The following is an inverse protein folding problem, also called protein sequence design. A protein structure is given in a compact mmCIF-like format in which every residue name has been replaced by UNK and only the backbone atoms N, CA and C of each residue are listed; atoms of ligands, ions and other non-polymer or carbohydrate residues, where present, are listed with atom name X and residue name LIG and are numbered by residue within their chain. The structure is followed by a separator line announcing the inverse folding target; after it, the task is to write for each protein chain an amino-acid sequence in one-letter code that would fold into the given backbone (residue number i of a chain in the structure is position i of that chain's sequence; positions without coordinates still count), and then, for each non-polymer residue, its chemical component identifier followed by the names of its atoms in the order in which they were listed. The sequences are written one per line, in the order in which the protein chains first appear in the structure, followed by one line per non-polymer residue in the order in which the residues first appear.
data_IF_766264419050
#
_entry.id   IF_766264419050
#
_cell.length_a   1.000
_cell.length_b   1.000
_cell.length_c   1.000
_cell.angle_alpha   90.00
_cell.angle_beta   90.00
_cell.angle_gamma   90.00
#
_symmetry.space_group_name_H-M   'P 1'
#
loop_
_entity.id
_entity.type
_entity.pdbx_description
1 polymer ?
#
# COMPACT_ATOMS: atom_id res chain seq x y z
N UNK A 1 26.72 3.77 -7.02
CA UNK A 1 25.99 3.84 -6.31
C UNK A 1 25.46 4.12 -4.81
N UNK A 2 25.53 5.25 -3.60
CA UNK A 2 25.62 4.65 -2.72
C UNK A 2 23.68 5.34 -2.09
N UNK A 3 23.66 4.53 -0.86
CA UNK A 3 22.51 4.55 -0.57
C UNK A 3 21.81 6.23 -0.75
N UNK A 4 22.39 6.99 -0.31
CA UNK A 4 22.29 8.48 -0.46
C UNK A 4 22.38 9.16 -1.42
N UNK A 5 23.29 9.03 -2.50
CA UNK A 5 23.09 8.82 -4.25
C UNK A 5 21.57 8.74 -4.59
N UNK A 6 21.23 7.54 -4.10
CA UNK A 6 19.89 7.32 -4.82
C UNK A 6 18.85 7.53 -4.19
N UNK A 7 18.79 7.89 -2.91
CA UNK A 7 17.62 8.70 -2.11
C UNK A 7 17.97 10.09 -2.97
N UNK A 8 19.15 10.76 -3.24
CA UNK A 8 18.73 12.20 -3.59
C UNK A 8 18.11 12.46 -5.20
N UNK A 9 18.93 11.00 -5.73
CA UNK A 9 18.06 11.03 -7.37
C UNK A 9 16.62 10.47 -7.46
N UNK A 10 16.33 9.97 -6.30
CA UNK A 10 14.61 9.46 -6.11
C UNK A 10 13.89 10.96 -5.93
N UNK A 11 14.54 11.48 -4.83
CA UNK A 11 13.73 12.84 -4.85
C UNK A 11 13.84 14.22 -5.91
N UNK A 12 14.70 13.84 -6.77
CA UNK A 12 14.82 14.65 -7.58
C UNK A 12 14.05 14.15 -8.90
N UNK A 13 13.61 13.25 -9.17
CA UNK A 13 12.68 12.48 -9.69
C UNK A 13 11.51 12.52 -9.44
N UNK A 14 10.44 12.13 -8.29
CA UNK A 14 9.87 12.90 -7.64
C UNK A 14 9.73 14.22 -7.76
N UNK A 15 10.01 15.32 -7.57
CA UNK A 15 9.89 16.30 -8.78
C UNK A 15 9.87 16.57 -9.59
N UNK A 16 10.17 15.58 -10.55
CA UNK A 16 10.07 16.27 -12.04
C UNK A 16 8.51 15.03 -12.46
N UNK A 17 8.45 14.17 -11.80
CA UNK A 17 7.24 13.74 -11.80
C UNK A 17 6.03 14.25 -11.38
N UNK A 18 6.25 15.06 -10.34
CA UNK A 18 4.79 15.82 -9.74
C UNK A 18 4.14 15.38 -8.80
N UNK A 19 3.67 15.70 -7.42
CA UNK A 19 3.66 15.10 -6.44
C UNK A 19 2.23 13.98 -6.63
N UNK A 20 1.63 14.33 -7.41
CA UNK A 20 0.36 13.09 -7.30
C UNK A 20 0.77 11.88 -7.92
N UNK A 21 1.61 12.01 -9.03
CA UNK A 21 1.88 10.92 -9.76
C UNK A 21 3.33 10.26 -9.06
N UNK A 22 4.22 10.57 -8.11
CA UNK A 22 4.94 10.17 -7.27
C UNK A 22 4.12 9.44 -6.10
N UNK A 23 2.96 9.91 -5.74
CA UNK A 23 2.27 9.28 -4.89
C UNK A 23 1.71 8.07 -5.42
N UNK A 24 1.25 8.17 -6.25
CA UNK A 24 0.15 6.74 -7.15
C UNK A 24 1.49 5.92 -7.08
N UNK A 25 2.69 5.93 -7.66
CA UNK A 25 3.66 5.44 -8.30
C UNK A 25 4.17 4.68 -6.92
N UNK A 26 4.72 5.68 -5.74
CA UNK A 26 4.64 4.85 -4.46
C UNK A 26 3.72 3.85 -3.78
N UNK A 27 2.34 4.06 -3.78
CA UNK A 27 1.67 3.59 -3.15
C UNK A 27 1.15 2.06 -4.42
N UNK A 28 1.73 2.11 -5.47
CA UNK A 28 1.61 0.97 -6.44
C UNK A 28 2.63 0.12 -6.09
N UNK A 29 3.98 0.77 -6.26
CA UNK A 29 5.23 -0.10 -5.72
C UNK A 29 4.80 -1.01 -4.40
N UNK A 30 4.82 -0.20 -3.01
CA UNK A 30 4.45 -0.71 -1.94
C UNK A 30 2.87 -2.18 -2.47
N UNK A 31 1.82 -2.14 -2.78
CA UNK A 31 1.25 -2.76 -2.95
C UNK A 31 1.66 -3.93 -3.74
N UNK A 32 2.52 -3.90 -5.02
CA UNK A 32 3.24 -4.81 -5.52
C UNK A 32 4.53 -5.16 -4.76
N UNK A 33 5.25 -4.98 -3.90
CA UNK A 33 5.73 -5.45 -3.05
C UNK A 33 4.86 -6.59 -1.70
N UNK A 34 3.61 -6.05 -1.87
CA UNK A 34 3.29 -6.46 -0.19
C UNK A 34 2.65 -7.86 -1.15
N UNK A 35 2.23 -7.81 -2.45
CA UNK A 35 1.40 -8.78 -3.24
C UNK A 35 2.22 -9.76 -3.33
N UNK A 36 3.33 -9.63 -3.80
CA UNK A 36 4.81 -10.49 -3.88
C UNK A 36 5.00 -11.15 -2.38
N UNK A 37 5.43 -10.82 -1.15
CA UNK A 37 5.63 -11.22 -0.46
C UNK A 37 4.35 -11.75 0.57
N UNK A 38 3.19 -11.84 -0.15
CA UNK A 38 1.86 -12.82 0.34
C UNK A 38 1.83 -13.68 -0.40
N UNK A 39 2.16 -13.58 -1.72
CA UNK A 39 2.46 -14.72 -2.72
C UNK A 39 3.38 -15.57 -2.54
N UNK A 40 4.87 -15.38 -2.01
CA UNK A 40 5.85 -15.86 -1.84
C UNK A 40 5.39 -16.35 -0.37
N UNK A 41 5.01 -16.23 0.40
CA UNK A 41 4.36 -16.46 1.92
C UNK A 41 3.82 -18.22 2.13
N UNK A 42 4.90 -18.76 2.81
CA UNK A 42 4.34 -20.50 3.00
C UNK A 42 3.06 -20.76 3.44
N UNK A 43 2.01 -19.91 4.20
CA UNK A 43 0.98 -20.25 4.83
C UNK A 43 0.22 -19.11 4.40
N UNK A 44 -0.50 -18.69 3.52
CA UNK A 44 -1.14 -17.51 3.10
C UNK A 44 -2.22 -17.60 3.34
N UNK A 45 -3.21 -18.75 3.98
CA UNK A 45 -4.34 -18.60 4.94
C UNK A 45 -4.30 -17.96 5.72
N UNK A 46 -3.22 -18.03 6.93
CA UNK A 46 -3.05 -17.45 7.79
C UNK A 46 -2.32 -15.67 7.86
N UNK A 47 -1.58 -15.71 7.15
CA UNK A 47 -1.14 -13.83 6.15
C UNK A 47 -2.88 -13.41 6.26
N UNK A 48 -3.45 -14.11 5.21
CA UNK A 48 -4.97 -13.70 4.46
C UNK A 48 -5.87 -12.86 5.73
N UNK A 49 -5.77 -14.12 6.84
CA UNK A 49 -6.69 -13.75 8.32
C UNK A 49 -6.26 -12.55 9.34
N UNK A 50 -4.62 -12.81 8.90
CA UNK A 50 -4.35 -11.20 9.52
C UNK A 50 -4.34 -10.03 9.28
N UNK A 51 -4.68 -10.34 8.05
CA UNK A 51 -4.47 -9.36 7.02
C UNK A 51 -6.38 -8.84 7.37
N UNK A 52 -7.27 -9.42 7.09
CA UNK A 52 -8.66 -9.08 7.21
C UNK A 52 -9.02 -8.68 8.84
N UNK A 53 -8.22 -9.21 9.96
CA UNK A 53 -8.12 -7.96 11.28
C UNK A 53 -7.67 -7.21 11.16
N UNK A 54 -6.69 -6.91 10.49
CA UNK A 54 -6.01 -5.41 10.96
C UNK A 54 -7.28 -3.97 9.97
N UNK A 55 -7.41 -4.78 9.11
CA UNK A 55 -8.40 -4.32 7.76
C UNK A 55 -9.73 -3.77 8.91
N UNK A 56 -10.26 -4.97 9.70
CA UNK A 56 -11.47 -4.87 10.46
C UNK A 56 -11.13 -3.55 11.18
N UNK A 57 -10.14 -3.45 12.11
CA UNK A 57 -9.57 -2.72 13.37
C UNK A 57 -9.41 -1.33 12.39
N UNK A 58 -8.96 -1.56 10.98
CA UNK A 58 -8.60 0.20 10.35
C UNK A 58 -10.10 0.92 10.07
N UNK A 59 -10.84 -0.29 9.69
CA UNK A 59 -11.83 0.14 9.54
C UNK A 59 -12.70 1.22 10.58
N UNK A 60 -12.77 0.23 11.96
CA UNK A 60 -13.57 0.53 13.19
C UNK A 60 -12.38 2.10 14.12
N UNK A 61 -11.47 2.16 13.40
CA UNK A 61 -10.79 3.38 13.54
C UNK A 61 -11.19 4.60 13.91
N UNK A 62 -11.00 5.49 14.58
CA UNK A 62 -11.69 6.85 14.56
C UNK A 62 -11.64 7.95 13.77
N UNK A 63 -10.39 7.44 13.21
CA UNK A 63 -9.86 8.24 11.78
C UNK A 63 -10.61 8.07 10.42
N UNK A 64 -11.15 6.87 10.51
CA UNK A 64 -11.69 6.31 9.01
C UNK A 64 -13.54 5.99 9.36
N UNK A 65 -13.76 5.35 10.77
CA UNK A 65 -15.34 5.75 10.94
C UNK A 65 -16.37 6.42 10.46
N UNK A 66 -15.74 8.27 11.03
CA UNK A 66 -16.57 8.82 10.83
C UNK A 66 -16.20 9.92 9.43
N UNK A 67 -15.70 9.18 8.63
CA UNK A 67 -14.93 9.34 6.92
C UNK A 67 -14.99 8.73 6.22
N UNK A 68 -16.61 8.27 5.73
CA UNK A 68 -16.39 6.96 4.89
C UNK A 68 -15.87 6.90 3.04
N UNK A 69 -15.42 7.96 3.01
CA UNK A 69 -14.73 8.06 1.95
C UNK A 69 -13.51 7.52 2.16
N UNK A 70 -12.61 7.47 3.63
CA UNK A 70 -11.96 7.05 3.65
C UNK A 70 -12.04 5.17 3.81
N UNK A 71 -12.74 4.96 4.23
CA UNK A 71 -13.25 3.72 4.27
C UNK A 71 -13.53 2.65 3.11
N UNK A 72 -14.22 3.38 1.86
CA UNK A 72 -14.05 3.08 0.46
C UNK A 72 -12.92 2.65 0.09
N UNK A 73 -11.58 3.65 -0.32
CA UNK A 73 -10.78 4.12 -0.09
C UNK A 73 -9.59 2.77 0.38
N UNK A 74 -9.69 2.28 1.47
CA UNK A 74 -9.04 1.48 2.17
C UNK A 74 -9.43 0.12 1.64
N UNK A 75 -11.01 0.03 1.80
CA UNK A 75 -11.42 -1.43 1.11
C UNK A 75 -10.88 -1.69 -0.02
N UNK A 76 -10.89 -0.63 -1.52
CA UNK A 76 -10.47 -0.98 -2.68
C UNK A 76 -9.15 -0.83 -2.56
N UNK A 77 -8.62 -0.27 -1.84
CA UNK A 77 -6.85 -0.50 -1.96
C UNK A 77 -6.77 -2.31 -1.56
N UNK A 78 -7.09 -2.35 0.08
CA UNK A 78 -7.08 -3.52 0.15
C UNK A 78 -7.62 -5.05 -0.55
N UNK A 79 -8.41 -4.74 -1.73
CA UNK A 79 -8.73 -5.40 -2.88
C UNK A 79 -8.06 -5.57 -3.96
N UNK A 80 -7.57 -4.44 -4.41
CA UNK A 80 -6.51 -4.23 -5.24
C UNK A 80 -4.83 -5.49 -4.81
N UNK A 81 -4.51 -5.11 -3.82
CA UNK A 81 -3.55 -6.21 -2.60
C UNK A 81 -3.84 -7.51 -3.32
N UNK A 82 -4.76 -8.13 -3.32
CA UNK A 82 -5.06 -9.76 -3.63
C UNK A 82 -5.49 -9.97 -4.83
N UNK A 83 -5.85 -9.12 -5.78
CA UNK A 83 -6.32 -9.26 -7.43
C UNK A 83 -5.08 -8.77 -8.19
N UNK A 84 -3.79 -8.43 -7.62
CA UNK A 84 -3.25 -7.85 -8.54
C UNK A 84 -2.68 -8.88 -9.68
N UNK A 85 -3.45 -8.97 -10.68
CA UNK A 85 -3.22 -9.33 -12.03
C UNK A 85 -2.16 -8.55 -13.28
#
# INVERSE_FOLDING_TARGET
MTHEEQFLAAAEAAGRLGDIDALDTQISGICSMLHALYMAHPAKEQVRRQFDRLMAKLLDSPYVIDEPDRALVLRATASALLTNR
#
